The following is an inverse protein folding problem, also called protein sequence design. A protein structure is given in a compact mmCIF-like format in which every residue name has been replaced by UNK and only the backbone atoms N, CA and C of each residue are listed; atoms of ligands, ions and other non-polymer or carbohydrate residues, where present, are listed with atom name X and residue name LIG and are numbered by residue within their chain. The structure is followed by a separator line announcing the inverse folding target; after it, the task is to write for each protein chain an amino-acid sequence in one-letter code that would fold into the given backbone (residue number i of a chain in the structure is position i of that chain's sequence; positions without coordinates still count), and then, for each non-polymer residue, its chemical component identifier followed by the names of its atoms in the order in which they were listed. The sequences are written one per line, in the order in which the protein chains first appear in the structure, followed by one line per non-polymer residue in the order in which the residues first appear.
data_IF_378825784065
#
_entry.id   IF_378825784065
#
_cell.length_a   1.000
_cell.length_b   1.000
_cell.length_c   1.000
_cell.angle_alpha   90.00
_cell.angle_beta   90.00
_cell.angle_gamma   90.00
#
_symmetry.space_group_name_H-M   'P 1'
#
loop_
_entity.id
_entity.type
_entity.pdbx_description
1 polymer ?
#
# COMPACT_ATOMS: atom_id res chain seq x y z
N UNK A 1 -3.70 21.83 0.15
CA UNK A 1 -2.62 21.14 0.11
C UNK A 1 -2.06 21.46 1.49
N UNK A 2 -0.76 20.24 1.83
CA UNK A 2 -0.29 19.90 3.26
C UNK A 2 0.55 20.62 2.91
N UNK A 3 0.80 21.31 4.00
CA UNK A 3 1.73 22.48 4.66
C UNK A 3 3.05 21.43 5.29
N UNK A 4 3.41 21.33 4.05
CA UNK A 4 4.95 20.40 4.24
C UNK A 4 6.38 21.26 4.25
N UNK A 5 7.21 20.68 5.11
CA UNK A 5 8.47 21.51 4.98
C UNK A 5 9.44 21.08 3.50
N UNK A 6 9.99 22.44 3.01
CA UNK A 6 10.74 22.16 1.79
C UNK A 6 11.69 20.68 1.67
N UNK A 7 11.26 20.06 3.18
CA UNK A 7 12.50 19.08 2.61
C UNK A 7 11.59 17.97 2.47
N UNK A 8 10.56 17.40 3.27
CA UNK A 8 9.15 17.08 2.68
C UNK A 8 8.93 17.23 1.37
N UNK A 9 8.79 18.04 1.30
CA UNK A 9 8.67 18.99 -0.51
C UNK A 9 9.02 17.94 -1.33
N UNK A 10 10.36 17.94 -1.23
CA UNK A 10 11.47 17.76 -2.36
C UNK A 10 11.71 16.08 -2.16
N UNK A 11 11.58 15.21 -0.97
CA UNK A 11 11.01 13.65 -0.84
C UNK A 11 10.03 13.13 -1.81
N UNK A 12 8.82 13.96 -1.61
CA UNK A 12 7.65 13.83 -2.24
C UNK A 12 7.51 13.65 -3.80
N UNK A 13 8.35 15.00 -3.96
CA UNK A 13 9.09 14.88 -5.76
C UNK A 13 9.58 13.66 -5.94
N UNK A 14 10.87 13.74 -5.24
CA UNK A 14 11.56 12.63 -5.83
C UNK A 14 10.53 10.99 -6.07
N UNK A 15 9.83 11.14 -4.98
CA UNK A 15 9.22 9.71 -5.17
C UNK A 15 8.46 9.71 -6.01
N UNK A 16 7.80 10.79 -6.58
CA UNK A 16 6.93 11.35 -7.61
C UNK A 16 7.52 11.02 -8.90
N UNK A 17 8.81 11.49 -8.84
CA UNK A 17 9.54 11.38 -10.02
C UNK A 17 9.87 9.53 -10.44
N UNK A 18 10.39 8.72 -9.98
CA UNK A 18 10.18 7.67 -9.52
C UNK A 18 9.33 6.33 -9.60
N UNK A 19 8.14 6.92 -8.91
CA UNK A 19 7.16 5.85 -9.44
C UNK A 19 6.13 6.50 -10.47
N UNK A 20 6.22 7.93 -11.20
CA UNK A 20 5.96 8.49 -12.14
C UNK A 20 4.10 8.81 -11.73
N UNK A 21 3.85 9.12 -10.33
CA UNK A 21 2.43 9.25 -10.03
C UNK A 21 2.01 10.73 -10.27
N UNK A 22 1.04 11.52 -9.54
CA UNK A 22 0.46 12.51 -9.45
C UNK A 22 1.09 12.64 -8.26
N UNK A 23 0.98 14.26 -7.69
CA UNK A 23 1.01 14.20 -6.34
C UNK A 23 -0.03 14.13 -5.37
N UNK A 24 -0.98 13.85 -5.17
CA UNK A 24 -1.99 13.28 -5.29
C UNK A 24 -1.83 11.79 -4.70
N UNK A 25 -1.39 10.91 -5.88
CA UNK A 25 -1.54 9.83 -5.93
C UNK A 25 0.03 9.15 -4.85
N UNK A 26 0.98 10.10 -4.78
CA UNK A 26 2.50 9.80 -4.06
C UNK A 26 2.00 10.13 -2.67
N UNK A 27 1.30 11.49 -2.56
CA UNK A 27 0.69 11.68 -0.81
C UNK A 27 0.40 10.09 -0.20
N UNK A 28 -1.22 9.91 -1.23
CA UNK A 28 -1.92 8.28 -0.70
C UNK A 28 -0.56 7.02 -0.67
N UNK A 29 -0.06 6.60 -1.59
CA UNK A 29 1.12 5.92 -1.49
C UNK A 29 2.18 6.06 -0.63
N UNK A 30 2.65 7.19 -0.23
CA UNK A 30 3.61 7.38 1.15
C UNK A 30 2.86 7.21 2.94
N UNK A 31 1.10 7.88 2.57
CA UNK A 31 0.76 7.16 3.83
C UNK A 31 0.26 5.71 4.07
N UNK A 32 0.11 5.41 3.12
CA UNK A 32 0.20 3.85 3.02
C UNK A 32 1.33 2.71 3.34
N UNK A 33 2.12 3.09 2.87
CA UNK A 33 3.33 2.76 3.20
C UNK A 33 3.62 3.28 4.78
N UNK A 34 4.06 4.23 5.22
CA UNK A 34 3.52 4.58 6.52
C UNK A 34 2.83 4.22 7.33
N UNK A 35 1.91 3.88 7.18
CA UNK A 35 0.70 3.18 8.03
C UNK A 35 0.98 1.52 7.83
N UNK A 36 1.39 1.10 6.90
CA UNK A 36 1.71 -0.46 6.64
C UNK A 36 3.19 -0.93 7.50
N UNK A 37 4.04 0.10 7.71
CA UNK A 37 5.63 0.21 8.37
C UNK A 37 4.89 0.51 9.81
N UNK A 38 4.14 1.17 10.42
CA UNK A 38 3.78 1.53 11.88
C UNK A 38 2.96 0.09 12.33
N UNK A 39 2.14 -0.42 11.63
CA UNK A 39 1.12 -1.37 11.80
C UNK A 39 1.95 -2.90 12.07
N UNK A 40 3.16 -2.85 10.97
CA UNK A 40 4.08 -4.15 11.11
C UNK A 40 5.42 -3.57 12.23
N UNK A 41 5.17 -4.49 13.23
CA UNK A 41 5.94 -3.95 14.34
C UNK A 41 7.74 -3.87 13.99
N UNK A 42 8.68 -3.41 13.95
CA UNK A 42 9.73 -3.08 12.91
C UNK A 42 10.60 -3.87 13.29
N UNK A 43 10.97 -5.25 14.29
CA UNK A 43 11.47 -6.56 14.08
C UNK A 43 10.67 -7.82 13.19
N UNK A 44 9.76 -7.39 12.43
CA UNK A 44 9.08 -8.47 11.44
C UNK A 44 9.81 -8.15 10.21
N UNK A 45 10.80 -8.60 9.71
CA UNK A 45 11.22 -9.10 8.33
C UNK A 45 10.99 -9.12 7.36
N UNK A 46 10.43 -8.25 6.10
CA UNK A 46 9.46 -7.52 5.47
C UNK A 46 8.29 -9.04 5.03
N UNK A 47 7.14 -9.44 4.55
CA UNK A 47 6.72 -10.58 3.92
C UNK A 47 6.65 -10.09 2.25
N UNK A 48 7.43 -10.76 1.90
CA UNK A 48 7.68 -10.70 0.42
C UNK A 48 6.72 -10.07 -0.38
N UNK A 49 6.65 -9.08 -0.63
CA UNK A 49 5.28 -8.52 -1.41
C UNK A 49 4.98 -9.41 -2.81
N UNK A 50 4.65 -10.64 -2.53
CA UNK A 50 4.01 -11.09 -3.99
C UNK A 50 2.43 -10.44 -4.42
N UNK A 51 2.30 -9.94 -5.33
CA UNK A 51 1.12 -9.73 -6.02
C UNK A 51 0.87 -10.50 -6.78
N UNK A 52 -0.34 -10.94 -5.48
CA UNK A 52 -1.69 -11.90 -5.66
C UNK A 52 -2.47 -11.19 -7.19
N UNK A 53 -2.06 -11.69 -8.17
CA UNK A 53 -2.53 -11.85 -9.44
C UNK A 53 -3.53 -13.48 -9.29
N UNK A 54 -4.46 -13.10 -8.52
CA UNK A 54 -5.45 -14.03 -8.37
C UNK A 54 -6.69 -13.47 -9.01
N UNK A 55 -6.88 -14.15 -10.55
CA UNK A 55 -7.83 -13.93 -11.25
C UNK A 55 -8.18 -15.68 -11.16
N UNK A 56 -8.98 -16.66 -10.63
CA UNK A 56 -9.21 -17.91 -11.32
C UNK A 56 -9.86 -18.53 -9.85
N UNK A 57 -11.18 -18.98 -10.34
CA UNK A 57 -12.54 -19.67 -9.71
C UNK A 57 -13.07 -19.27 -8.08
N UNK A 58 -13.57 -18.31 -8.40
CA UNK A 58 -15.01 -18.64 -7.86
C UNK A 58 -16.24 -20.05 -8.16
N UNK A 59 -15.96 -21.46 -7.70
CA UNK A 59 -16.75 -22.48 -7.90
C UNK A 59 -16.21 -23.20 -7.45
N UNK A 60 -17.55 -23.88 -6.47
CA UNK A 60 -17.89 -25.28 -5.29
C UNK A 60 -17.71 -24.62 -3.76
N UNK A 61 -18.99 -24.57 -3.12
CA UNK A 61 -20.01 -24.98 -3.16
C UNK A 61 -19.62 -25.61 -1.37
N UNK A 62 -20.44 -25.23 -0.76
CA UNK A 62 -20.68 -25.92 0.91
C UNK A 62 -21.96 -25.31 1.24
N UNK A 63 -22.89 -26.59 1.19
CA UNK A 63 -23.67 -26.59 1.82
C UNK A 63 -24.07 -26.76 2.95
N UNK A 64 -24.33 -25.47 3.35
CA UNK A 64 -24.58 -25.11 5.05
C UNK A 64 -26.37 -25.16 5.15
N UNK A 65 -26.94 -26.01 5.38
CA UNK A 65 -28.26 -26.40 5.53
C UNK A 65 -28.58 -25.96 7.45
N UNK A 66 -29.14 -25.59 8.47
CA UNK A 66 -29.53 -25.26 9.50
C UNK A 66 -30.64 -26.30 9.63
N UNK A 67 -30.34 -27.38 11.17
CA UNK A 67 -31.12 -28.10 11.38
C UNK A 67 -31.99 -27.43 12.36
#
# INVERSE_FOLDING_TARGET
MLNLDDAHARQLNDLREHFKLKAEDTIRLAIRLTHARHKQKPDVLVPEFKPRAKRDDWFEDDDNTPT
#
